data_IF_913633585148
#
_entry.id   IF_913633585148
#
_cell.length_a   1.000
_cell.length_b   1.000
_cell.length_c   1.000
_cell.angle_alpha   90.00
_cell.angle_beta   90.00
_cell.angle_gamma   90.00
#
_symmetry.space_group_name_H-M   'P 1'
#
loop_
_entity.id
_entity.type
_entity.pdbx_description
1 polymer ?
#
# COMPACT_ATOMS: atom_id res chain seq x y z
N UNK A 1 15.98 -28.08 22.65
CA UNK A 1 15.42 -26.73 22.90
C UNK A 1 14.25 -26.33 23.23
N UNK A 2 13.27 -26.85 23.69
CA UNK A 2 11.45 -26.51 23.56
C UNK A 2 11.76 -24.75 24.25
N UNK A 3 11.69 -24.23 23.01
CA UNK A 3 11.03 -22.98 22.86
C UNK A 3 9.61 -22.92 23.19
N UNK A 4 8.98 -23.49 24.25
CA UNK A 4 7.28 -23.48 24.95
C UNK A 4 6.63 -24.00 25.96
N UNK A 5 7.22 -23.33 27.46
CA UNK A 5 6.80 -23.51 28.67
C UNK A 5 6.68 -22.01 29.11
N UNK A 6 7.70 -20.96 29.41
CA UNK A 6 7.32 -19.97 29.91
C UNK A 6 7.17 -18.52 28.91
N UNK A 7 5.83 -18.66 28.04
CA UNK A 7 5.57 -17.67 27.87
C UNK A 7 4.49 -16.81 28.03
N UNK A 8 4.78 -15.60 28.56
CA UNK A 8 3.65 -14.93 29.82
C UNK A 8 2.38 -14.95 29.27
N UNK A 9 1.49 -14.74 29.78
CA UNK A 9 0.07 -15.42 29.06
C UNK A 9 -0.23 -13.78 28.64
N UNK A 10 0.15 -12.67 28.48
CA UNK A 10 0.33 -11.15 28.56
C UNK A 10 1.08 -11.13 26.80
N UNK A 11 1.75 -11.70 26.48
CA UNK A 11 2.28 -12.16 24.93
C UNK A 11 1.74 -12.68 23.63
N UNK A 12 1.13 -11.66 22.86
CA UNK A 12 0.61 -12.15 21.73
C UNK A 12 1.50 -13.24 21.07
N UNK A 13 0.93 -14.61 20.66
CA UNK A 13 1.82 -15.68 20.96
C UNK A 13 2.80 -16.40 19.40
N UNK A 14 2.01 -15.48 18.28
CA UNK A 14 2.47 -15.25 17.29
C UNK A 14 4.26 -14.51 16.91
N UNK A 15 4.64 -14.21 18.00
CA UNK A 15 5.71 -13.73 18.03
C UNK A 15 6.89 -14.64 18.46
N UNK A 16 6.72 -15.48 18.89
CA UNK A 16 7.71 -16.74 19.18
C UNK A 16 8.15 -18.14 18.11
N UNK A 17 8.43 -18.14 18.09
CA UNK A 17 9.43 -19.74 16.97
C UNK A 17 8.59 -20.92 17.92
N UNK A 18 7.86 -21.72 17.40
CA UNK A 18 7.37 -23.12 18.07
C UNK A 18 6.55 -22.61 18.65
N UNK A 19 5.98 -21.38 18.73
CA UNK A 19 4.19 -21.59 19.45
C UNK A 19 3.10 -22.47 18.72
N UNK A 20 2.19 -22.70 19.73
CA UNK A 20 1.37 -23.93 19.72
C UNK A 20 0.10 -23.44 19.67
N UNK A 21 -0.21 -22.18 19.40
CA UNK A 21 -1.98 -21.70 19.30
C UNK A 21 -2.37 -21.54 17.75
N UNK A 22 -1.10 -22.26 16.75
CA UNK A 22 -1.26 -22.23 15.24
C UNK A 22 -2.63 -23.01 15.39
N UNK A 23 -3.09 -23.22 14.54
CA UNK A 23 -3.57 -24.59 14.07
C UNK A 23 -2.84 -25.57 13.39
N UNK A 24 -3.26 -27.01 14.46
CA UNK A 24 -1.63 -27.75 13.65
C UNK A 24 -2.01 -28.12 12.14
N UNK A 25 -0.48 -28.16 11.67
CA UNK A 25 -0.65 -28.70 10.04
C UNK A 25 -0.20 -29.51 10.32
N UNK A 26 -0.27 -30.82 9.23
CA UNK A 26 -0.11 -32.23 8.87
C UNK A 26 -0.39 -32.32 7.32
N UNK A 27 0.59 -33.13 6.93
CA UNK A 27 0.99 -32.98 5.41
C UNK A 27 1.05 -32.18 4.61
N UNK A 28 1.05 -31.13 4.76
CA UNK A 28 2.17 -30.15 4.32
C UNK A 28 3.41 -30.23 3.69
N UNK A 29 3.93 -30.41 2.43
CA UNK A 29 5.57 -30.58 2.64
C UNK A 29 6.05 -29.21 1.83
N UNK A 30 6.82 -28.59 2.06
CA UNK A 30 7.23 -27.31 0.85
C UNK A 30 9.06 -27.78 0.64
N UNK A 31 9.20 -27.85 -0.65
CA UNK A 31 10.53 -27.66 -1.51
C UNK A 31 11.02 -26.54 -1.32
N UNK A 32 12.34 -26.46 -1.26
CA UNK A 32 13.17 -24.89 -1.85
C UNK A 32 14.45 -25.28 -2.35
N UNK A 33 14.65 -24.29 -2.68
CA UNK A 33 16.12 -24.43 -4.13
C UNK A 33 16.90 -23.30 -3.21
N UNK A 34 18.48 -23.57 -3.27
CA UNK A 34 19.32 -22.73 -2.61
C UNK A 34 19.17 -21.31 -3.68
N UNK A 35 19.31 -20.23 -3.23
CA UNK A 35 19.69 -19.15 -4.08
C UNK A 35 20.48 -18.78 -4.73
N UNK A 36 21.82 -19.39 -4.07
CA UNK A 36 22.83 -19.15 -5.14
C UNK A 36 22.63 -20.54 -6.27
N UNK A 37 21.74 -21.27 -6.44
CA UNK A 37 21.40 -22.21 -7.46
C UNK A 37 20.38 -21.65 -8.35
N UNK A 38 19.75 -20.26 -8.29
CA UNK A 38 18.73 -19.72 -9.23
C UNK A 38 19.59 -18.61 -9.85
N UNK A 39 19.11 -18.25 -11.20
CA UNK A 39 19.77 -16.51 -11.91
C UNK A 39 18.74 -15.90 -11.32
N UNK A 40 19.12 -14.49 -10.84
CA UNK A 40 17.90 -13.77 -10.17
C UNK A 40 17.47 -13.02 -11.86
N UNK A 41 17.71 -12.92 -12.48
CA UNK A 41 17.59 -11.97 -13.73
C UNK A 41 16.02 -12.76 -14.75
N UNK A 42 16.39 -14.22 -14.36
CA UNK A 42 15.20 -15.22 -15.10
C UNK A 42 13.74 -14.95 -14.27
N UNK A 43 14.13 -14.07 -13.20
CA UNK A 43 12.78 -14.15 -11.87
C UNK A 43 12.07 -12.39 -12.71
N UNK A 44 12.76 -11.37 -13.20
CA UNK A 44 12.36 -10.38 -13.78
C UNK A 44 11.70 -10.33 -14.86
N UNK A 45 12.69 -11.26 -16.21
CA UNK A 45 12.44 -11.05 -17.20
C UNK A 45 11.96 -12.36 -17.99
N UNK A 46 12.13 -13.39 -17.56
CA UNK A 46 11.73 -14.46 -18.48
C UNK A 46 10.90 -14.94 -17.86
N UNK A 47 10.07 -14.89 -16.50
CA UNK A 47 9.23 -15.62 -16.08
C UNK A 47 7.67 -14.75 -16.16
N UNK A 48 7.68 -13.93 -16.73
CA UNK A 48 6.12 -13.21 -17.13
C UNK A 48 6.31 -11.72 -15.85
N UNK A 49 7.38 -11.63 -14.94
CA UNK A 49 6.96 -10.61 -13.90
C UNK A 49 6.33 -9.02 -14.30
N UNK A 50 6.34 -8.62 -15.22
CA UNK A 50 6.19 -7.77 -15.99
C UNK A 50 4.92 -7.60 -15.52
N UNK A 51 4.31 -8.35 -17.01
CA UNK A 51 2.86 -9.07 -17.46
C UNK A 51 2.38 -9.73 -16.12
N UNK A 52 2.77 -10.19 -14.96
CA UNK A 52 1.75 -9.99 -13.39
C UNK A 52 1.61 -8.95 -12.46
N UNK A 53 2.78 -8.05 -13.34
CA UNK A 53 2.83 -6.43 -12.53
C UNK A 53 1.66 -6.03 -13.03
N UNK A 54 1.54 -5.56 -14.33
CA UNK A 54 0.35 -4.88 -15.14
C UNK A 54 -0.52 -5.78 -14.62
N UNK A 55 -1.09 -6.90 -14.68
CA UNK A 55 -2.53 -7.63 -14.24
C UNK A 55 -2.86 -7.41 -12.90
N UNK A 56 -1.80 -7.08 -11.83
CA UNK A 56 -2.01 -6.57 -10.66
C UNK A 56 -2.78 -5.16 -10.50
N UNK A 57 -2.07 -4.10 -10.84
CA UNK A 57 -1.87 -2.91 -11.24
C UNK A 57 -3.22 -2.10 -11.60
N UNK A 58 -3.94 -3.43 -12.75
CA UNK A 58 -5.12 -2.95 -13.50
C UNK A 58 -5.95 -3.26 -12.93
N UNK A 59 -5.91 -4.43 -11.50
CA UNK A 59 -7.15 -4.04 -10.61
C UNK A 59 -7.42 -3.57 -9.72
N UNK A 60 -6.35 -2.69 -9.33
CA UNK A 60 -6.13 -1.52 -8.25
C UNK A 60 -6.25 -0.12 -8.83
N UNK A 61 -6.18 0.14 -10.37
CA UNK A 61 -6.65 1.26 -11.03
C UNK A 61 -7.67 2.32 -10.36
N UNK A 62 -8.69 1.76 -10.36
CA UNK A 62 -9.66 1.97 -10.19
C UNK A 62 -10.20 2.33 -9.09
N UNK A 63 -9.69 1.91 -7.54
CA UNK A 63 -9.96 2.31 -6.43
C UNK A 63 -8.74 3.38 -6.12
N UNK A 64 -7.68 3.51 -6.97
CA UNK A 64 -6.69 4.65 -6.69
C UNK A 64 -6.54 5.61 -7.28
N UNK A 65 -6.49 5.55 -8.59
CA UNK A 65 -6.54 6.51 -9.58
C UNK A 65 -8.08 7.95 -9.57
N UNK A 66 -9.08 6.89 -9.44
CA UNK A 66 -10.62 8.27 -9.40
C UNK A 66 -10.21 9.37 -8.50
N UNK A 67 -9.71 8.42 -6.95
CA UNK A 67 -9.50 9.88 -5.68
C UNK A 67 -8.30 10.81 -6.20
N UNK A 68 -7.45 10.34 -6.68
CA UNK A 68 -6.21 11.01 -6.77
C UNK A 68 -6.66 12.37 -7.85
N UNK A 69 -7.56 12.29 -8.94
CA UNK A 69 -7.32 12.62 -9.91
C UNK A 69 -8.39 13.87 -9.15
N UNK A 70 -9.51 13.26 -8.39
CA UNK A 70 -10.46 14.27 -7.83
C UNK A 70 -9.81 15.58 -7.05
N UNK A 71 -8.97 14.19 -5.88
CA UNK A 71 -7.92 15.34 -5.45
C UNK A 71 -6.91 16.35 -6.17
N UNK A 72 -6.44 16.08 -7.37
CA UNK A 72 -5.68 16.68 -7.64
C UNK A 72 -6.79 18.28 -8.56
N UNK A 73 -7.56 18.12 -9.09
CA UNK A 73 -8.94 18.73 -9.43
C UNK A 73 -9.16 19.81 -8.66
N UNK A 74 -9.54 19.30 -7.17
CA UNK A 74 -10.47 20.04 -6.09
C UNK A 74 -9.29 20.94 -5.73
N UNK A 75 -7.98 20.39 -5.59
CA UNK A 75 -6.44 21.08 -5.14
C UNK A 75 -5.95 22.52 -6.11
N UNK A 76 -6.71 22.06 -7.42
CA UNK A 76 -5.86 22.93 -8.32
C UNK A 76 -7.21 24.25 -8.63
N UNK A 77 -8.48 23.96 -8.45
CA UNK A 77 -9.50 24.83 -8.21
C UNK A 77 -8.95 25.49 -6.75
N UNK A 78 -9.20 25.00 -5.93
CA UNK A 78 -8.89 25.41 -4.60
C UNK A 78 -7.74 26.27 -4.57
N UNK A 79 -6.62 26.65 -4.98
CA UNK A 79 -5.84 27.24 -5.32
C UNK A 79 -6.02 28.94 -6.26
N UNK A 80 -6.31 28.58 -7.89
CA UNK A 80 -6.94 29.38 -8.59
C UNK A 80 -8.05 30.35 -7.84
N UNK A 81 -9.28 29.62 -7.29
CA UNK A 81 -10.01 30.30 -6.50
C UNK A 81 -9.56 31.53 -5.69
N UNK A 82 -8.45 30.51 -4.93
CA UNK A 82 -7.66 31.35 -3.60
C UNK A 82 -7.13 32.23 -3.92
N UNK A 83 -6.05 32.59 -5.33
CA UNK A 83 -5.45 33.25 -6.02
C UNK A 83 -6.13 34.15 -6.50
N UNK A 84 -7.10 33.90 -7.55
CA UNK A 84 -8.27 35.31 -7.74
C UNK A 84 -9.21 36.09 -5.98
N UNK A 85 -9.68 35.58 -5.42
CA UNK A 85 -10.02 35.80 -4.07
C UNK A 85 -9.06 37.45 -3.42
N UNK A 86 -7.58 36.82 -3.58
CA UNK A 86 -7.19 37.27 -3.48
C UNK A 86 -6.21 38.60 -4.24
N UNK A 87 -6.60 38.70 -5.96
CA UNK A 87 -6.45 39.78 -6.90
C UNK A 87 -7.20 41.01 -6.50
N UNK A 88 -7.18 41.91 -7.08
CA UNK A 88 -7.24 43.20 -6.75
C UNK A 88 -9.24 42.94 -7.75
N UNK A 89 -9.20 42.21 -8.91
CA UNK A 89 -10.64 42.10 -9.20
C UNK A 89 -11.58 41.53 -8.01
N UNK A 90 -11.53 40.72 -7.46
CA UNK A 90 -11.64 39.50 -6.65
C UNK A 90 -11.84 40.21 -5.46
N UNK A 91 -10.93 41.15 -4.83
CA UNK A 91 -11.47 41.94 -3.89
C UNK A 91 -12.33 43.01 -3.74
N UNK A 92 -12.42 43.35 -5.34
CA UNK A 92 -12.98 44.79 -5.59
C UNK A 92 -15.19 43.60 -5.51
N UNK A 93 -14.81 42.81 -6.28
CA UNK A 93 -15.83 41.87 -6.58
C UNK A 93 -16.96 41.16 -4.82
N UNK A 94 -15.69 40.64 -3.71
CA UNK A 94 -16.30 39.99 -3.13
C UNK A 94 -15.81 40.17 -1.46
N UNK A 95 -15.35 41.42 -1.51
CA UNK A 95 -14.37 42.65 -0.12
C UNK A 95 -15.73 43.37 0.52
N UNK A 96 -16.50 44.07 -0.19
CA UNK A 96 -18.09 43.97 0.23
C UNK A 96 -18.88 43.49 1.21
N UNK A 97 -18.92 42.78 0.37
CA UNK A 97 -20.04 41.61 0.85
C UNK A 97 -19.38 41.14 2.47
N UNK A 98 -18.83 41.24 2.98
CA UNK A 98 -18.32 40.43 4.14
C UNK A 98 -18.66 41.54 5.50
N UNK A 99 -19.34 42.82 5.12
CA UNK A 99 -19.81 43.56 6.02
C UNK A 99 -21.38 42.85 6.55
#
# INVERSE_FOLDING_TARGET
MEYNQNVPKEKFAVWSWGHKRLPAQKGVVSYQIAPNRVSQETILYNKGGVFNMIRRSRNQFLYVVPPFVAAYFLMSWAEERNHYLNSKEGRALFGDDAE
#
